data_IF_565060755078
#
_entry.id   IF_565060755078
#
_cell.length_a   1.000
_cell.length_b   1.000
_cell.length_c   1.000
_cell.angle_alpha   90.00
_cell.angle_beta   90.00
_cell.angle_gamma   90.00
#
_symmetry.space_group_name_H-M   'P 1'
#
loop_
_entity.id
_entity.type
_entity.pdbx_description
1 polymer ?
#
# COMPACT_ATOMS: atom_id res chain seq x y z
N UNK A 1 -12.06 0.16 -34.94
CA UNK A 1 -10.79 0.09 -33.64
C UNK A 1 -11.10 -0.77 -33.17
N UNK A 2 -10.04 -2.04 -32.59
CA UNK A 2 -10.36 -2.92 -31.31
C UNK A 2 -10.34 -2.45 -30.26
N UNK A 3 -11.47 -2.98 -29.58
CA UNK A 3 -11.77 -2.49 -28.40
C UNK A 3 -10.27 -3.07 -27.08
N UNK A 4 -9.55 -2.30 -26.24
CA UNK A 4 -8.92 -2.50 -25.40
C UNK A 4 -9.51 -2.73 -23.84
N UNK A 5 -9.09 -4.02 -23.63
CA UNK A 5 -9.37 -4.33 -22.17
C UNK A 5 -8.28 -4.73 -21.47
N UNK A 6 -7.90 -4.40 -20.40
CA UNK A 6 -6.71 -4.49 -19.67
C UNK A 6 -6.71 -5.70 -18.38
N UNK A 7 -5.78 -6.58 -17.94
CA UNK A 7 -5.80 -6.71 -16.97
C UNK A 7 -4.24 -6.19 -16.67
N UNK A 8 -4.32 -6.14 -15.17
CA UNK A 8 -3.52 -5.19 -14.28
C UNK A 8 -3.23 -6.05 -13.41
N UNK A 9 -1.60 -6.43 -12.16
CA UNK A 9 -0.90 -6.74 -11.47
C UNK A 9 -0.02 -5.66 -10.84
N UNK A 10 0.39 -5.35 -9.68
CA UNK A 10 1.89 -4.67 -9.35
C UNK A 10 2.85 -5.90 -8.82
N UNK A 11 4.03 -5.26 -9.68
CA UNK A 11 4.89 -5.77 -9.37
C UNK A 11 6.10 -5.44 -7.85
N UNK A 12 5.41 -4.04 -7.36
CA UNK A 12 6.39 -3.59 -6.11
C UNK A 12 5.58 -4.49 -4.89
N UNK A 13 6.23 -4.19 -3.85
CA UNK A 13 5.84 -4.47 -2.55
C UNK A 13 6.65 -3.89 -1.85
N UNK A 14 5.72 -4.17 -0.02
CA UNK A 14 5.92 -3.34 0.85
C UNK A 14 7.19 -4.07 1.10
N UNK A 15 7.97 -3.23 2.57
CA UNK A 15 8.97 -4.46 3.42
C UNK A 15 8.48 -4.94 3.76
N UNK A 16 9.66 -5.91 4.51
CA UNK A 16 9.44 -7.14 5.75
C UNK A 16 8.49 -6.98 6.98
N UNK A 17 8.95 -5.34 6.75
CA UNK A 17 8.68 -5.60 8.23
C UNK A 17 10.12 -5.94 9.28
N UNK A 18 9.44 -6.04 10.69
CA UNK A 18 10.70 -6.71 11.48
C UNK A 18 10.85 -8.37 10.93
N UNK A 19 11.87 -8.91 11.17
CA UNK A 19 12.10 -9.86 10.75
C UNK A 19 11.56 -10.83 11.53
N UNK A 20 12.04 -10.46 12.66
CA UNK A 20 11.46 -11.88 13.50
C UNK A 20 9.60 -12.19 13.96
N UNK A 21 9.46 -11.36 13.04
CA UNK A 21 8.13 -11.59 13.27
C UNK A 21 7.48 -13.32 12.11
N UNK A 22 8.72 -13.16 11.12
CA UNK A 22 8.46 -13.89 10.44
C UNK A 22 9.22 -15.71 10.52
N UNK A 23 8.37 -16.50 10.47
CA UNK A 23 8.92 -18.03 10.61
C UNK A 23 9.86 -18.34 9.50
N UNK A 24 10.00 -18.06 8.47
CA UNK A 24 11.43 -18.50 7.76
C UNK A 24 11.79 -17.41 6.92
N UNK A 25 12.84 -17.77 5.99
CA UNK A 25 12.89 -16.28 5.16
C UNK A 25 11.98 -15.47 4.18
N UNK A 26 11.27 -14.38 4.53
CA UNK A 26 10.50 -13.90 3.31
C UNK A 26 11.24 -13.61 2.64
N UNK A 27 12.38 -13.29 1.50
CA UNK A 27 12.92 -13.03 0.82
C UNK A 27 13.19 -14.20 0.03
N UNK A 28 13.48 -15.69 0.58
CA UNK A 28 14.08 -16.78 0.23
C UNK A 28 12.51 -17.22 -0.33
N UNK A 29 11.39 -17.10 0.25
CA UNK A 29 10.33 -18.14 0.71
C UNK A 29 9.96 -19.01 1.40
N UNK A 30 8.97 -19.86 1.25
CA UNK A 30 8.56 -20.96 0.76
C UNK A 30 7.80 -21.48 0.41
N UNK A 31 7.89 -22.78 -0.04
CA UNK A 31 7.01 -23.51 -0.82
C UNK A 31 6.63 -25.02 -0.29
N UNK A 32 5.78 -25.73 0.05
CA UNK A 32 4.79 -27.07 0.19
C UNK A 32 4.07 -27.56 -0.76
N UNK A 33 3.28 -28.24 -0.80
CA UNK A 33 2.29 -29.19 -1.83
C UNK A 33 0.89 -28.18 -1.86
N UNK A 34 1.27 -27.22 -0.67
CA UNK A 34 -0.40 -26.36 -0.67
C UNK A 34 -0.24 -25.01 -0.66
N UNK A 35 0.78 -24.92 -0.24
CA UNK A 35 0.77 -23.44 0.06
C UNK A 35 2.75 -23.03 -0.28
N UNK A 36 2.86 -21.94 -1.17
CA UNK A 36 4.09 -20.48 -1.63
C UNK A 36 3.76 -19.39 -0.64
N UNK A 37 5.11 -19.30 0.07
CA UNK A 37 4.86 -18.37 1.36
C UNK A 37 6.19 -17.38 1.23
N UNK A 38 5.81 -16.16 1.62
CA UNK A 38 6.83 -14.92 1.00
C UNK A 38 6.24 -13.65 0.94
N UNK A 39 7.01 -12.66 0.90
CA UNK A 39 6.81 -11.56 0.90
C UNK A 39 6.36 -11.21 -0.71
N UNK A 40 5.06 -10.78 -1.07
CA UNK A 40 4.87 -10.73 -2.31
C UNK A 40 3.67 -11.68 -2.97
N UNK A 41 3.83 -12.88 -2.16
CA UNK A 41 3.20 -13.83 -2.72
C UNK A 41 1.56 -14.01 -2.79
N UNK A 42 1.17 -13.21 -2.08
CA UNK A 42 -0.33 -13.20 -2.03
C UNK A 42 -0.75 -11.66 -2.29
N UNK A 43 0.27 -10.45 -2.18
CA UNK A 43 0.13 -9.26 -2.37
C UNK A 43 1.12 -9.02 -3.10
N UNK A 44 1.15 -8.77 -4.83
CA UNK A 44 0.16 -9.46 -5.38
C UNK A 44 1.00 -10.64 -6.94
N UNK A 45 2.28 -11.34 -6.64
CA UNK A 45 2.76 -12.02 -7.70
C UNK A 45 1.41 -13.73 -7.97
N UNK A 46 0.94 -13.67 -7.09
CA UNK A 46 0.12 -14.70 -6.63
C UNK A 46 -0.99 -14.81 -7.98
N UNK A 47 -1.63 -13.04 -7.78
CA UNK A 47 -2.91 -12.71 -8.83
C UNK A 47 -2.07 -12.43 -10.25
N UNK A 48 -0.97 -11.91 -10.28
CA UNK A 48 0.13 -11.71 -11.51
C UNK A 48 0.04 -13.39 -12.03
N UNK A 49 0.63 -13.72 -11.69
CA UNK A 49 0.48 -15.30 -11.87
C UNK A 49 -0.46 -15.86 -12.75
N UNK A 50 -1.95 -15.92 -11.81
CA UNK A 50 -3.26 -16.28 -12.20
C UNK A 50 -3.55 -15.26 -13.51
N UNK A 51 -3.38 -13.70 -13.78
CA UNK A 51 -3.65 -13.50 -14.70
C UNK A 51 -2.83 -13.67 -16.03
N UNK A 52 -2.08 -13.52 -15.99
CA UNK A 52 -0.90 -14.09 -17.28
C UNK A 52 -1.26 -15.87 -17.86
N UNK A 53 -1.54 -16.41 -17.08
CA UNK A 53 -2.49 -17.71 -17.36
C UNK A 53 -3.77 -17.92 -17.79
N UNK A 54 -4.53 -16.92 -16.90
CA UNK A 54 -5.74 -16.13 -17.78
C UNK A 54 -5.50 -16.04 -19.49
N UNK A 55 -4.34 -15.01 -19.63
CA UNK A 55 -4.45 -14.54 -21.05
C UNK A 55 -4.25 -15.28 -22.26
N UNK A 56 -2.83 -16.35 -21.27
CA UNK A 56 -2.92 -17.27 -22.21
C UNK A 56 -3.70 -18.51 -22.27
N UNK A 57 -4.74 -18.79 -21.20
CA UNK A 57 -5.73 -19.25 -21.95
C UNK A 57 -6.67 -18.83 -23.14
N UNK A 58 -6.93 -17.55 -22.57
CA UNK A 58 -8.04 -16.80 -23.63
C UNK A 58 -7.34 -16.91 -24.87
N UNK A 59 -6.03 -16.86 -25.14
CA UNK A 59 -5.19 -17.26 -26.29
C UNK A 59 -5.09 -18.02 -27.20
N UNK A 60 -5.08 -19.65 -26.02
CA UNK A 60 -4.81 -20.98 -26.47
C UNK A 60 -6.35 -21.28 -27.32
N UNK A 61 -6.66 -21.07 -26.25
CA UNK A 61 -8.85 -21.02 -26.87
C UNK A 61 -9.58 -20.07 -27.94
N UNK A 62 -8.53 -19.48 -28.35
CA UNK A 62 -8.72 -18.74 -29.52
C UNK A 62 -10.49 -17.57 -29.32
N UNK A 63 -10.22 -17.01 -28.14
CA UNK A 63 -11.22 -16.09 -27.74
C UNK A 63 -10.80 -14.79 -27.66
N UNK A 64 -10.00 -14.50 -28.25
CA UNK A 64 -9.94 -13.37 -28.39
C UNK A 64 -10.64 -12.84 -29.81
N UNK A 65 -11.89 -12.15 -29.32
CA UNK A 65 -12.80 -12.22 -30.47
C UNK A 65 -12.02 -10.50 -30.91
N UNK A 66 -13.47 -9.53 -30.95
CA UNK A 66 -13.33 -7.91 -31.03
C UNK A 66 -12.83 -7.21 -30.39
N UNK A 67 -11.34 -7.33 -29.34
CA UNK A 67 -10.78 -6.88 -28.40
C UNK A 67 -9.25 -7.16 -28.32
N UNK A 68 -8.73 -6.27 -28.10
CA UNK A 68 -7.14 -6.69 -27.76
C UNK A 68 -7.11 -6.65 -26.34
N UNK A 69 -6.21 -7.92 -25.59
CA UNK A 69 -5.83 -8.08 -24.03
C UNK A 69 -4.63 -7.27 -23.75
N UNK A 70 -4.78 -6.66 -23.26
CA UNK A 70 -3.67 -6.00 -22.55
C UNK A 70 -3.67 -6.32 -21.50
N UNK A 71 -2.61 -7.14 -21.08
CA UNK A 71 -1.62 -7.59 -19.74
C UNK A 71 -0.47 -7.20 -19.20
N UNK A 72 -0.73 -6.62 -18.37
CA UNK A 72 0.31 -5.48 -17.45
C UNK A 72 0.82 -5.68 -16.22
N UNK A 73 2.14 -5.27 -15.74
CA UNK A 73 2.70 -5.29 -14.26
C UNK A 73 3.21 -3.79 -14.15
N UNK A 74 2.82 -3.64 -13.46
CA UNK A 74 2.74 -1.99 -13.13
C UNK A 74 3.73 -2.03 -11.66
N UNK A 75 4.08 -0.50 -11.49
CA UNK A 75 5.16 -0.33 -10.09
C UNK A 75 4.15 0.61 -9.51
N UNK A 76 4.31 0.93 -8.08
CA UNK A 76 4.25 2.28 -7.55
C UNK A 76 2.81 2.17 -7.22
N UNK A 77 2.46 1.09 -6.74
CA UNK A 77 0.61 0.42 -6.50
C UNK A 77 0.85 0.29 -4.76
N UNK A 78 1.90 0.38 -4.34
CA UNK A 78 1.98 0.08 -3.00
C UNK A 78 2.20 1.71 -2.29
N UNK A 79 2.95 2.48 -2.75
CA UNK A 79 3.65 3.94 -2.16
C UNK A 79 2.50 4.77 -3.06
N UNK A 80 2.34 4.90 -4.26
CA UNK A 80 1.42 6.14 -5.12
C UNK A 80 0.01 5.22 -6.11
N UNK A 81 -0.35 4.54 -5.00
CA UNK A 81 -1.96 4.21 -5.75
C UNK A 81 -1.96 4.48 -6.87
N UNK A 82 -2.02 4.13 -8.02
CA UNK A 82 -2.56 4.00 -9.46
C UNK A 82 -1.71 5.29 -10.08
N UNK A 83 -0.50 5.99 -9.45
CA UNK A 83 0.70 6.83 -10.32
C UNK A 83 0.74 6.13 -11.65
N UNK A 84 1.09 5.06 -11.73
CA UNK A 84 1.84 4.14 -12.87
C UNK A 84 0.46 4.47 -14.17
N UNK A 85 -0.53 3.92 -13.58
CA UNK A 85 -1.68 4.21 -14.70
C UNK A 85 -2.34 5.62 -15.18
N UNK A 86 -1.81 6.38 -14.36
CA UNK A 86 -1.60 8.08 -14.67
C UNK A 86 -0.64 8.24 -15.97
N UNK A 87 0.63 7.82 -15.71
CA UNK A 87 1.39 7.64 -16.72
C UNK A 87 1.11 7.16 -17.72
N UNK A 88 0.45 5.30 -17.84
CA UNK A 88 0.06 4.78 -18.75
C UNK A 88 -0.99 5.44 -19.56
N UNK A 89 -1.68 5.84 -19.45
CA UNK A 89 -3.00 7.15 -19.72
C UNK A 89 -2.38 8.73 -20.76
N UNK A 90 -1.97 9.23 -19.48
CA UNK A 90 -1.50 10.37 -20.00
C UNK A 90 0.09 10.10 -20.77
N UNK A 91 0.64 9.44 -20.79
CA UNK A 91 2.43 9.75 -21.39
C UNK A 91 2.56 8.72 -22.95
N UNK A 92 1.85 7.77 -22.43
CA UNK A 92 1.86 6.36 -23.31
C UNK A 92 0.62 6.38 -24.40
N UNK A 93 -0.52 7.04 -23.78
CA UNK A 93 -1.88 7.11 -24.56
C UNK A 93 -2.36 5.91 -24.37
N UNK A 94 -2.43 4.85 -24.07
CA UNK A 94 -2.98 3.52 -23.89
C UNK A 94 -4.32 3.63 -22.67
N UNK A 95 -4.94 3.98 -23.20
CA UNK A 95 -7.01 3.77 -23.00
C UNK A 95 -7.13 2.96 -22.71
N UNK A 96 -7.56 1.82 -22.10
CA UNK A 96 -8.46 0.51 -22.04
C UNK A 96 -9.65 1.25 -21.74
N UNK A 97 -10.72 -0.30 -22.23
CA UNK A 97 -11.96 0.64 -21.61
C UNK A 97 -12.54 0.38 -20.39
N UNK A 98 -12.30 -0.96 -19.99
CA UNK A 98 -11.70 -1.31 -18.92
C UNK A 98 -10.54 -1.93 -18.41
N UNK A 99 -10.60 -1.90 -16.77
CA UNK A 99 -8.94 -3.17 -16.30
C UNK A 99 -9.70 -3.74 -15.55
N UNK A 100 -9.22 -4.99 -15.01
CA UNK A 100 -9.64 -6.10 -14.17
C UNK A 100 -8.26 -5.95 -13.37
N UNK A 101 -8.03 -6.09 -12.25
CA UNK A 101 -7.04 -5.02 -11.50
C UNK A 101 -6.84 -6.64 -10.25
N UNK A 102 -5.81 -7.18 -10.31
CA UNK A 102 -5.87 -8.44 -9.49
C UNK A 102 -5.51 -8.03 -7.95
N UNK A 103 -6.09 -8.11 -7.08
CA UNK A 103 -5.85 -8.08 -5.66
C UNK A 103 -6.09 -9.15 -5.06
N UNK A 104 -5.70 -9.29 -3.57
CA UNK A 104 -5.96 -10.38 -2.75
C UNK A 104 -7.41 -10.00 -2.15
N UNK A 105 -8.05 -10.74 -2.50
CA UNK A 105 -9.44 -10.68 -2.36
C UNK A 105 -10.80 -11.64 -2.27
N UNK A 106 -10.16 -12.89 -1.83
CA UNK A 106 -10.62 -14.11 -1.30
C UNK A 106 -11.68 -14.36 -2.99
N UNK A 107 -10.64 -14.32 -4.21
CA UNK A 107 -11.41 -14.80 -5.66
C UNK A 107 -13.08 -13.91 -5.54
N UNK A 108 -13.04 -12.75 -4.70
CA UNK A 108 -14.49 -12.27 -4.92
C UNK A 108 -13.94 -11.08 -5.76
N UNK A 109 -15.19 -10.85 -6.68
CA UNK A 109 -15.07 -9.69 -7.40
C UNK A 109 -15.47 -8.32 -6.52
N UNK A 110 -14.39 -7.68 -6.57
CA UNK A 110 -14.77 -6.21 -6.42
C UNK A 110 -15.10 -5.23 -7.25
N UNK A 111 -16.22 -4.44 -7.01
CA UNK A 111 -16.53 -3.05 -7.22
C UNK A 111 -16.47 -1.36 -7.02
N UNK A 112 -15.40 -1.67 -6.54
CA UNK A 112 -14.69 -0.61 -5.93
C UNK A 112 -14.18 -0.10 -4.86
N UNK A 113 -13.55 0.78 -4.13
CA UNK A 113 -12.66 0.86 -3.20
C UNK A 113 -12.51 1.88 -2.22
N UNK A 114 -12.63 2.25 -1.42
CA UNK A 114 -12.06 2.85 -0.27
C UNK A 114 -11.18 4.35 -0.98
N UNK A 115 -11.38 5.69 -0.95
CA UNK A 115 -9.98 6.02 -1.17
C UNK A 115 -9.20 6.41 0.20
N UNK A 116 -7.69 6.69 -0.08
CA UNK A 116 -6.56 6.22 0.86
C UNK A 116 -6.03 8.25 0.70
N UNK A 117 -5.79 8.23 2.30
CA UNK A 117 -4.86 10.01 2.33
C UNK A 117 -3.94 9.17 3.17
N UNK A 118 -2.98 9.90 2.75
CA UNK A 118 -1.39 10.16 3.70
C UNK A 118 -1.68 11.69 4.33
N UNK A 119 -1.45 11.39 5.99
CA UNK A 119 -1.15 12.76 6.24
C UNK A 119 -0.14 12.69 7.21
N UNK A 120 0.86 13.72 6.89
CA UNK A 120 2.11 14.32 7.79
C UNK A 120 1.99 15.08 8.94
N UNK A 121 1.61 14.66 10.24
CA UNK A 121 1.61 15.92 11.20
C UNK A 121 3.25 16.14 12.19
N UNK A 122 3.58 17.27 11.50
CA UNK A 122 5.14 17.67 11.88
C UNK A 122 4.28 18.46 13.26
N UNK A 123 5.09 18.17 14.54
CA UNK A 123 5.16 18.80 15.60
C UNK A 123 6.42 19.13 16.16
N UNK A 124 6.55 20.65 16.12
CA UNK A 124 8.01 21.08 16.52
C UNK A 124 8.20 21.55 18.17
N UNK A 125 9.46 21.46 18.44
CA UNK A 125 9.91 22.06 20.22
C UNK A 125 10.93 22.63 19.79
N UNK A 126 11.88 22.71 21.26
CA UNK A 126 12.78 23.40 21.32
C UNK A 126 13.74 22.50 22.26
N UNK A 127 14.88 22.48 21.92
CA UNK A 127 16.10 21.29 22.08
C UNK A 127 16.60 22.10 23.42
N UNK A 128 17.35 21.59 24.55
CA UNK A 128 17.94 22.23 25.52
C UNK A 128 18.56 20.79 26.00
N UNK A 129 19.45 20.70 27.26
CA UNK A 129 20.15 19.81 27.55
C UNK A 129 19.13 19.02 28.60
N UNK A 130 19.18 17.65 28.29
CA UNK A 130 18.35 16.61 28.94
C UNK A 130 18.26 16.52 30.73
N UNK A 131 19.33 17.67 31.68
CA UNK A 131 19.35 17.81 32.61
C UNK A 131 18.77 19.20 33.15
N UNK A 132 17.99 19.81 32.04
CA UNK A 132 17.26 21.22 32.29
C UNK A 132 16.27 20.89 31.14
N UNK A 133 15.17 19.95 31.34
CA UNK A 133 14.06 20.14 30.68
C UNK A 133 13.08 21.04 30.25
N UNK A 134 13.21 21.83 31.66
CA UNK A 134 12.61 22.98 31.28
C UNK A 134 12.81 24.52 30.83
N UNK A 135 13.78 24.14 30.19
CA UNK A 135 14.59 25.31 29.39
C UNK A 135 14.31 25.27 27.81
N UNK A 136 13.90 23.41 27.63
CA UNK A 136 13.41 23.24 26.14
C UNK A 136 11.89 23.50 26.25
N UNK A 137 11.42 22.59 24.98
CA UNK A 137 10.07 21.80 24.73
C UNK A 137 9.56 20.55 23.73
N UNK A 138 9.57 19.67 24.58
CA UNK A 138 9.34 18.09 24.01
C UNK A 138 8.54 18.14 23.12
N UNK A 139 8.93 17.95 21.52
CA UNK A 139 8.07 17.77 20.48
C UNK A 139 7.80 16.04 20.54
N UNK A 140 7.90 15.38 21.49
CA UNK A 140 7.56 13.75 21.53
C UNK A 140 6.42 14.06 22.52
N UNK A 141 6.51 14.93 23.67
CA UNK A 141 5.64 14.84 24.53
C UNK A 141 4.27 15.73 23.86
N UNK A 142 4.65 16.52 23.11
CA UNK A 142 3.58 17.30 22.23
C UNK A 142 2.86 16.70 21.28
N UNK A 143 3.29 15.29 20.57
CA UNK A 143 2.98 14.50 19.74
C UNK A 143 2.01 13.31 20.98
N UNK A 144 2.46 13.09 21.84
CA UNK A 144 1.51 12.36 22.26
C UNK A 144 0.31 12.30 22.99
N UNK A 145 -0.61 13.36 23.17
CA UNK A 145 -1.81 14.15 23.24
C UNK A 145 -2.15 13.64 21.81
N UNK A 146 -1.99 14.04 20.63
CA UNK A 146 -2.35 14.02 19.08
C UNK A 146 -2.50 12.52 18.88
N UNK A 147 -1.33 11.23 19.25
CA UNK A 147 -1.84 10.20 19.22
C UNK A 147 -3.10 9.84 19.66
N UNK A 148 -2.98 9.86 20.76
CA UNK A 148 -4.46 9.48 21.89
C UNK A 148 -6.09 9.95 20.87
N UNK A 149 -5.71 11.52 20.03
CA UNK A 149 -7.33 11.89 19.58
C UNK A 149 -6.57 11.14 18.56
N UNK A 150 -5.75 10.72 17.37
CA UNK A 150 -6.05 9.88 16.49
C UNK A 150 -6.54 8.50 16.56
N UNK A 151 -6.24 7.97 17.89
CA UNK A 151 -6.43 6.83 18.29
C UNK A 151 -7.85 6.51 18.50
N UNK A 152 -8.20 7.93 19.26
CA UNK A 152 -10.13 7.99 19.69
C UNK A 152 -10.69 8.37 17.70
N UNK A 153 -10.11 9.16 16.86
CA UNK A 153 -10.80 9.31 16.04
C UNK A 153 -10.89 8.03 15.09
N UNK A 154 -10.35 7.22 15.09
CA UNK A 154 -10.39 5.92 14.13
C UNK A 154 -11.51 5.65 14.82
N UNK A 155 -11.83 5.18 15.88
CA UNK A 155 -13.28 4.61 16.61
C UNK A 155 -14.49 5.57 16.07
N UNK A 156 -14.53 6.76 15.86
CA UNK A 156 -15.38 7.76 15.39
C UNK A 156 -15.48 7.64 13.80
N UNK A 157 -14.69 7.49 12.54
CA UNK A 157 -15.10 7.31 11.34
C UNK A 157 -16.08 6.87 10.68
N UNK A 158 -16.73 7.28 9.93
CA UNK A 158 -18.14 7.36 9.45
C UNK A 158 -17.90 5.63 8.75
N UNK A 159 -19.19 5.42 8.51
CA UNK A 159 -19.68 4.15 7.74
C UNK A 159 -20.36 4.27 6.58
N UNK A 160 -20.11 3.85 5.43
CA UNK A 160 -20.77 3.70 3.99
C UNK A 160 -20.90 2.41 3.64
N UNK A 161 -22.41 2.62 3.02
CA UNK A 161 -22.80 1.05 3.11
C UNK A 161 -22.44 0.17 2.28
N UNK A 162 -21.85 0.86 0.75
CA UNK A 162 -21.11 0.18 0.30
C UNK A 162 -19.65 -0.14 0.58
N UNK A 163 -18.70 1.08 0.44
CA UNK A 163 -17.64 0.52 1.04
C UNK A 163 -17.20 0.26 2.30
N UNK A 164 -17.85 -0.10 3.33
CA UNK A 164 -17.41 -0.23 4.78
C UNK A 164 -17.30 1.37 5.86
N UNK A 165 -16.80 0.42 7.28
CA UNK A 165 -16.42 1.28 7.99
C UNK A 165 -14.96 2.03 7.34
N UNK A 166 -15.18 3.79 7.66
CA UNK A 166 -13.94 4.30 7.93
C UNK A 166 -12.56 3.82 8.25
N UNK A 167 -11.05 3.70 8.37
CA UNK A 167 -10.07 2.75 8.80
C UNK A 167 -9.27 4.31 8.46
N UNK A 168 -8.44 4.17 10.02
CA UNK A 168 -6.99 5.42 9.99
C UNK A 168 -6.10 4.40 10.75
N UNK A 169 -4.77 4.67 10.53
CA UNK A 169 -3.65 3.79 11.54
C UNK A 169 -2.69 5.24 11.53
N UNK A 170 -1.68 5.17 12.63
CA UNK A 170 -0.18 5.48 12.22
C UNK A 170 0.50 5.03 12.16
N UNK A 171 0.91 4.27 10.82
CA UNK A 171 2.22 3.70 10.12
C UNK A 171 3.43 4.00 10.97
N UNK A 172 3.71 4.99 10.73
CA UNK A 172 5.39 5.74 11.40
C UNK A 172 5.12 7.03 12.27
N UNK A 173 6.21 7.21 13.21
CA UNK A 173 6.75 7.92 14.14
C UNK A 173 8.35 8.07 13.62
N UNK A 174 8.89 9.65 13.36
CA UNK A 174 10.13 10.38 13.52
C UNK A 174 10.20 11.12 14.68
N UNK A 175 11.48 11.27 14.65
CA UNK A 175 12.04 12.23 16.09
C UNK A 175 13.10 12.60 15.48
N UNK A 176 13.52 13.73 15.94
CA UNK A 176 15.15 14.37 16.01
C UNK A 176 15.09 14.96 17.60
N UNK A 177 16.34 15.25 18.02
CA UNK A 177 17.26 15.16 18.77
C UNK A 177 18.82 15.24 18.51
N UNK A 178 19.35 16.69 18.75
CA UNK A 178 20.69 16.86 18.72
C UNK A 178 21.46 15.76 19.08
N UNK A 179 21.31 14.88 20.58
CA UNK A 179 22.05 14.20 21.28
C UNK A 179 20.77 13.40 21.94
N UNK A 180 20.92 12.10 22.62
CA UNK A 180 20.33 11.58 23.55
C UNK A 180 20.53 12.01 24.80
N UNK A 181 21.39 12.99 25.06
CA UNK A 181 21.26 13.75 26.84
C UNK A 181 20.60 15.08 26.39
N UNK A 182 19.72 15.37 24.90
CA UNK A 182 18.90 16.77 24.65
C UNK A 182 17.58 16.32 24.67
N UNK A 183 16.72 17.21 24.72
CA UNK A 183 14.68 16.93 24.18
C UNK A 183 15.15 17.19 22.89
N UNK A 184 14.25 16.38 22.94
CA UNK A 184 13.79 16.62 20.82
C UNK A 184 13.23 17.44 20.24
N UNK A 185 13.60 18.26 19.34
CA UNK A 185 13.08 19.38 18.56
C UNK A 185 12.19 19.54 17.48
N UNK A 186 12.24 18.31 17.44
CA UNK A 186 11.04 17.79 16.12
C UNK A 186 10.47 16.00 16.31
N UNK A 187 8.95 16.04 16.09
CA UNK A 187 8.51 14.42 16.19
C UNK A 187 7.38 14.53 15.18
#
# INVERSE_FOLDING_TARGET
>A
DLRLVAMDAHIDTVGIGNIKNWDFDPYEGMETDELIGGRGTSDQEGGMASMVYAGKIIKDLGLEDEYTLLVTGTVQEEDCDGLCWQYIIEQSGIRPEFVVSTEPTDCQVYRGQRGRMEIRIDVQGVSCHGSAPERGDNAIFKMGPILGELQELSQRLGYDEFLGKGTLTVSEIFFTSPSRCAVADSC
#
